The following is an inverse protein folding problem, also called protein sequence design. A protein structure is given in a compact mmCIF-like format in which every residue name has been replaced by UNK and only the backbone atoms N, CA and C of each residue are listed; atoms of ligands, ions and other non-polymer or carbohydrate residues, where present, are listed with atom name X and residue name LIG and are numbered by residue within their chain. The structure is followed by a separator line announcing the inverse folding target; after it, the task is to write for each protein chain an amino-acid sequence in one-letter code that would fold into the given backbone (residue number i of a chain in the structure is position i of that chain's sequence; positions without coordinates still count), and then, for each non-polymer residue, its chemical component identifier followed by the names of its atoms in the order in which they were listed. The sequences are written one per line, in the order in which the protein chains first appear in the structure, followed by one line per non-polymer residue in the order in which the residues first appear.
data_IF_500532618962
#
_entry.id   IF_500532618962
#
_cell.length_a   1.000
_cell.length_b   1.000
_cell.length_c   1.000
_cell.angle_alpha   90.00
_cell.angle_beta   90.00
_cell.angle_gamma   90.00
#
_symmetry.space_group_name_H-M   'P 1'
#
loop_
_entity.id
_entity.type
_entity.pdbx_description
1 polymer ?
#
# COMPACT_ATOMS: atom_id res chain seq x y z
N UNK A 1 -5.07 -13.77 8.03
CA UNK A 1 -5.05 -12.22 8.40
C UNK A 1 -4.91 -11.03 7.01
N UNK A 2 -5.17 -10.13 6.95
CA UNK A 2 -5.29 -9.40 5.35
C UNK A 2 -5.34 -7.77 5.77
N UNK A 3 -4.44 -7.09 4.77
CA UNK A 3 -4.02 -5.60 5.39
C UNK A 3 -4.55 -5.22 4.01
N UNK A 4 -5.18 -3.43 4.32
CA UNK A 4 -5.46 -3.08 3.71
C UNK A 4 -4.76 -2.61 2.10
N UNK A 5 -3.67 -3.03 2.32
CA UNK A 5 -2.27 -2.79 0.52
C UNK A 5 -2.16 -4.39 0.10
N UNK A 6 -3.36 -5.20 1.10
CA UNK A 6 -3.10 -5.99 0.33
C UNK A 6 -2.34 -7.73 0.38
N UNK A 7 -1.33 -6.94 1.86
CA UNK A 7 -0.52 -8.33 2.24
C UNK A 7 -1.35 -9.21 2.94
N UNK A 8 -1.62 -10.92 2.56
CA UNK A 8 -2.42 -11.53 3.25
C UNK A 8 -1.20 -13.01 3.98
N UNK A 9 -1.65 -13.43 5.34
CA UNK A 9 -1.03 -13.74 5.54
C UNK A 9 -1.94 -14.89 5.74
N UNK A 10 -2.07 -16.61 5.86
CA UNK A 10 -2.82 -18.00 6.18
C UNK A 10 -2.31 -18.38 6.84
N UNK A 11 -3.11 -18.35 8.44
CA UNK A 11 -2.15 -19.59 8.93
C UNK A 11 -3.34 -20.56 9.42
N UNK A 12 -2.90 -22.11 8.97
CA UNK A 12 -3.72 -22.70 9.10
C UNK A 12 -4.61 -23.08 10.42
N UNK A 13 -5.73 -23.61 10.52
CA UNK A 13 -6.32 -24.11 11.64
C UNK A 13 -5.47 -25.32 12.71
N UNK A 14 -5.48 -24.79 13.75
CA UNK A 14 -4.71 -26.28 14.75
C UNK A 14 -3.44 -26.43 14.69
N UNK A 15 -2.63 -25.35 14.07
CA UNK A 15 -1.04 -25.15 13.81
C UNK A 15 -0.46 -24.02 14.72
N UNK A 16 -0.72 -23.58 15.75
CA UNK A 16 0.03 -23.21 16.57
C UNK A 16 0.02 -23.69 17.57
N UNK A 17 1.15 -23.69 18.81
CA UNK A 17 1.53 -24.49 19.85
C UNK A 17 2.81 -24.10 20.85
N UNK A 18 2.74 -23.81 21.76
CA UNK A 18 3.62 -23.76 23.09
C UNK A 18 5.25 -23.93 22.74
N UNK A 19 6.36 -23.55 23.38
CA UNK A 19 7.62 -23.67 22.97
C UNK A 19 7.95 -25.39 23.11
N UNK A 20 6.78 -26.08 23.84
CA UNK A 20 6.97 -27.40 24.67
C UNK A 20 6.54 -28.17 23.37
N UNK A 21 5.64 -28.04 21.75
CA UNK A 21 5.00 -28.51 21.12
C UNK A 21 3.30 -28.83 21.64
N UNK A 22 2.85 -27.97 23.17
CA UNK A 22 1.62 -28.33 23.40
C UNK A 22 0.61 -27.40 22.52
N UNK A 23 -0.52 -28.23 22.08
CA UNK A 23 -1.93 -27.61 21.73
C UNK A 23 -2.23 -26.29 22.76
N UNK A 24 -2.29 -24.94 21.92
CA UNK A 24 -2.67 -23.66 22.68
C UNK A 24 -4.21 -23.45 22.27
N UNK A 25 -5.52 -23.30 23.25
CA UNK A 25 -6.57 -23.50 23.13
C UNK A 25 -6.86 -21.86 23.43
N UNK A 26 -7.91 -21.17 22.73
CA UNK A 26 -8.23 -20.13 22.80
C UNK A 26 -7.50 -18.96 22.23
N UNK A 27 -7.57 -17.36 22.92
CA UNK A 27 -7.35 -16.48 22.01
C UNK A 27 -5.61 -16.24 22.11
N UNK A 28 -5.56 -15.54 20.90
CA UNK A 28 -4.13 -15.16 20.36
C UNK A 28 -3.96 -14.22 19.83
N UNK A 29 -2.70 -13.24 20.41
CA UNK A 29 -2.15 -11.93 19.83
C UNK A 29 -1.57 -12.26 18.91
N UNK A 30 -1.89 -11.88 17.65
CA UNK A 30 -0.58 -12.16 16.54
C UNK A 30 -0.18 -10.32 15.98
N UNK A 31 1.26 -10.59 16.30
CA UNK A 31 1.81 -9.11 15.95
C UNK A 31 2.14 -9.06 14.32
N UNK A 32 1.75 -8.20 13.60
CA UNK A 32 2.49 -8.04 12.21
C UNK A 32 3.12 -6.97 11.62
N UNK A 33 3.52 -6.62 11.14
CA UNK A 33 4.40 -5.08 10.80
C UNK A 33 5.07 -5.79 9.28
N UNK A 34 4.92 -4.79 8.58
CA UNK A 34 5.45 -4.63 7.43
C UNK A 34 6.65 -3.22 7.12
N UNK A 35 8.07 -3.85 6.55
CA UNK A 35 8.44 -2.73 6.35
C UNK A 35 9.33 -2.25 4.82
N UNK A 36 9.03 -1.26 4.23
CA UNK A 36 9.17 -1.22 3.15
C UNK A 36 10.48 0.21 2.68
N UNK A 37 10.68 0.69 3.71
CA UNK A 37 11.13 1.70 3.61
C UNK A 37 12.45 2.13 4.59
N UNK A 38 13.68 2.65 4.05
CA UNK A 38 14.95 2.56 4.96
C UNK A 38 14.75 2.76 6.20
N UNK A 39 13.77 4.37 6.59
CA UNK A 39 13.39 4.92 7.51
C UNK A 39 12.69 4.13 8.27
N UNK A 40 11.76 3.31 8.12
CA UNK A 40 10.96 1.94 8.73
C UNK A 40 11.52 0.92 8.84
N UNK A 41 12.60 0.47 8.16
CA UNK A 41 13.93 -0.36 8.47
C UNK A 41 14.75 0.31 9.90
N UNK A 42 14.56 1.77 10.11
CA UNK A 42 16.14 1.82 10.82
C UNK A 42 14.98 2.16 11.95
N UNK A 43 14.03 2.45 12.01
CA UNK A 43 12.82 2.40 13.26
C UNK A 43 12.57 0.65 13.84
N UNK A 44 12.77 -0.23 12.92
CA UNK A 44 12.10 -1.35 13.38
C UNK A 44 13.28 -1.76 14.17
N UNK A 45 14.88 -1.40 13.98
CA UNK A 45 16.38 -2.09 14.94
C UNK A 45 16.53 -3.10 14.34
N UNK A 46 16.01 -3.72 13.34
CA UNK A 46 16.49 -4.95 12.25
C UNK A 46 17.78 -4.50 11.64
N UNK A 47 19.27 -5.23 11.68
CA UNK A 47 20.05 -5.22 11.30
C UNK A 47 19.75 -5.93 9.73
N UNK A 48 20.67 -4.89 9.05
CA UNK A 48 20.68 -5.08 7.17
C UNK A 48 21.95 -5.61 7.15
N UNK A 49 22.87 -5.39 7.59
CA UNK A 49 23.93 -6.14 7.50
C UNK A 49 24.58 -7.31 7.75
N UNK A 50 25.42 -7.74 7.06
CA UNK A 50 25.93 -9.28 7.30
C UNK A 50 26.89 -9.61 8.51
N UNK A 51 26.62 -9.89 9.50
CA UNK A 51 27.47 -10.56 10.95
C UNK A 51 28.71 -10.61 10.43
N UNK A 52 29.05 -11.93 9.22
CA UNK A 52 30.30 -12.26 8.87
C UNK A 52 30.96 -11.40 7.69
N UNK A 53 30.53 -10.58 7.33
CA UNK A 53 30.62 -9.43 6.50
C UNK A 53 30.23 -8.26 6.42
N UNK A 54 30.47 -7.15 7.18
CA UNK A 54 29.67 -5.96 7.18
C UNK A 54 29.78 -5.14 5.84
N UNK A 55 30.63 -5.17 5.62
CA UNK A 55 30.57 -4.71 3.88
C UNK A 55 29.78 -5.29 2.89
N UNK A 56 28.96 -6.66 3.11
CA UNK A 56 27.84 -6.81 2.70
C UNK A 56 26.55 -6.61 3.85
N UNK A 57 25.68 -5.87 2.55
CA UNK A 57 24.23 -5.72 3.49
C UNK A 57 22.82 -6.06 2.58
N UNK A 58 21.82 -6.13 2.69
CA UNK A 58 20.76 -6.63 2.74
C UNK A 58 19.87 -5.12 1.63
N UNK A 59 19.82 -4.97 0.66
CA UNK A 59 18.84 -4.12 0.13
C UNK A 59 17.17 -4.14 0.21
N UNK A 60 16.62 -3.80 0.55
CA UNK A 60 15.02 -4.16 1.01
C UNK A 60 13.93 -3.88 0.08
N UNK A 61 13.50 -5.36 -0.57
CA UNK A 61 12.30 -5.10 -1.39
C UNK A 61 10.92 -5.53 -0.66
N UNK A 62 10.62 -5.64 0.86
CA UNK A 62 9.66 -5.46 1.38
C UNK A 62 10.24 -6.58 2.94
N UNK A 63 10.11 -6.43 3.47
CA UNK A 63 10.65 -7.02 5.54
C UNK A 63 9.11 -7.13 6.16
N UNK A 64 8.81 -8.05 6.67
CA UNK A 64 7.85 -8.53 7.39
C UNK A 64 7.99 -9.21 8.90
N UNK A 65 7.39 -8.98 9.37
CA UNK A 65 7.17 -9.74 11.04
C UNK A 65 6.12 -9.85 10.88
N UNK A 66 6.30 -11.42 11.50
CA UNK A 66 4.71 -12.39 12.01
C UNK A 66 5.21 -12.88 13.50
N UNK A 67 4.76 -12.71 14.91
CA UNK A 67 4.82 -13.11 15.63
C UNK A 67 3.36 -13.66 16.24
N UNK A 68 3.48 -14.42 17.10
CA UNK A 68 2.19 -15.06 17.55
C UNK A 68 2.60 -15.06 19.07
N UNK A 69 1.31 -14.51 20.12
CA UNK A 69 1.71 -15.05 21.71
C UNK A 69 0.30 -14.73 22.29
N UNK A 70 0.29 -15.82 23.50
CA UNK A 70 -0.40 -15.67 24.50
C UNK A 70 -0.08 -15.32 26.22
N UNK A 71 -0.95 -14.09 26.53
CA UNK A 71 -0.43 -13.93 27.82
C UNK A 71 0.96 -13.05 28.08
N UNK A 72 1.26 -12.66 27.17
CA UNK A 72 3.02 -12.22 26.84
C UNK A 72 4.18 -13.31 26.31
N UNK A 73 3.68 -14.59 26.50
CA UNK A 73 4.41 -15.78 25.96
C UNK A 73 4.46 -15.53 24.63
N UNK A 74 5.70 -15.95 23.95
CA UNK A 74 5.52 -16.44 22.30
C UNK A 74 5.16 -17.44 21.72
N UNK A 75 4.56 -18.14 21.02
CA UNK A 75 3.80 -19.15 20.41
C UNK A 75 5.22 -19.98 19.34
N UNK A 76 4.30 -20.67 19.15
CA UNK A 76 5.23 -21.09 17.80
C UNK A 76 4.27 -22.06 16.83
N UNK A 77 5.02 -22.11 15.64
CA UNK A 77 4.28 -23.13 14.68
C UNK A 77 4.25 -24.28 14.85
N UNK A 78 3.62 -25.15 14.37
CA UNK A 78 3.80 -27.07 15.07
C UNK A 78 4.11 -27.57 13.66
N UNK A 79 5.61 -28.31 14.17
CA UNK A 79 6.30 -28.84 13.44
C UNK A 79 4.87 -29.70 11.76
N UNK A 80 5.59 -29.64 10.95
CA UNK A 80 5.44 -29.96 9.56
C UNK A 80 4.04 -29.26 9.33
N UNK A 81 3.77 -28.31 9.94
CA UNK A 81 2.89 -27.19 9.51
C UNK A 81 3.64 -26.03 8.46
N UNK A 82 2.91 -25.54 7.76
CA UNK A 82 3.32 -24.04 6.69
C UNK A 82 2.35 -23.13 6.85
N UNK A 83 3.02 -21.63 6.69
CA UNK A 83 1.87 -20.34 6.93
C UNK A 83 1.97 -19.53 5.42
N UNK A 84 0.91 -19.40 4.38
CA UNK A 84 1.29 -18.70 3.61
C UNK A 84 1.22 -17.46 3.85
N UNK A 85 2.31 -16.83 3.20
CA UNK A 85 2.59 -15.06 3.18
C UNK A 85 2.89 -14.49 2.23
N UNK A 86 1.61 -13.46 1.38
CA UNK A 86 1.70 -13.07 0.56
C UNK A 86 1.81 -11.50 0.72
N UNK A 87 3.23 -10.74 0.51
CA UNK A 87 3.68 -9.15 0.78
C UNK A 87 3.19 -8.60 -0.44
N UNK A 88 2.58 -7.80 -0.20
CA UNK A 88 2.06 -6.55 -1.31
C UNK A 88 3.52 -6.05 -1.94
N UNK A 89 3.98 -5.69 -2.84
CA UNK A 89 5.19 -4.88 -3.63
C UNK A 89 4.08 -4.32 -4.97
N UNK A 90 4.90 -2.93 -4.84
CA UNK A 90 4.66 -1.96 -5.88
C UNK A 90 5.22 -2.85 -7.53
N UNK A 91 6.37 -3.53 -7.07
CA UNK A 91 7.54 -3.74 -8.25
C UNK A 91 7.23 -5.43 -8.62
N UNK A 92 8.08 -5.89 -9.63
CA UNK A 92 8.11 -6.98 -9.51
C UNK A 92 9.82 -7.08 -9.52
N UNK A 93 10.47 -7.60 -8.34
CA UNK A 93 12.03 -7.75 -8.05
C UNK A 93 12.58 -7.84 -9.84
N UNK A 94 13.71 -7.31 -9.80
CA UNK A 94 14.81 -7.94 -10.94
C UNK A 94 15.21 -8.80 -10.43
N UNK A 95 16.10 -9.19 -11.39
CA UNK A 95 17.31 -10.67 -11.32
C UNK A 95 18.44 -10.45 -9.70
N UNK A 96 17.98 -11.61 -9.03
CA UNK A 96 18.90 -11.53 -7.85
C UNK A 96 18.68 -11.67 -6.14
N UNK A 97 17.08 -11.25 -6.34
CA UNK A 97 16.58 -11.06 -4.91
C UNK A 97 16.47 -12.66 -4.30
N UNK A 98 16.69 -12.50 -3.14
CA UNK A 98 16.15 -14.08 -2.30
C UNK A 98 15.28 -13.75 -1.34
N UNK A 99 15.03 -14.76 -0.60
CA UNK A 99 13.91 -15.06 0.48
C UNK A 99 14.93 -15.11 1.84
N UNK A 100 15.14 -14.25 2.75
CA UNK A 100 15.94 -14.10 3.80
C UNK A 100 15.36 -14.23 4.90
N UNK A 101 15.72 -14.76 6.32
CA UNK A 101 15.29 -15.30 7.63
C UNK A 101 16.25 -14.94 8.63
N UNK A 102 15.74 -13.91 9.70
CA UNK A 102 16.40 -13.48 10.15
C UNK A 102 16.77 -14.46 11.78
N UNK A 103 17.43 -15.36 11.66
CA UNK A 103 17.51 -16.48 12.82
C UNK A 103 17.87 -15.88 14.04
N UNK A 104 17.43 -16.28 15.10
CA UNK A 104 17.54 -15.57 16.55
C UNK A 104 17.38 -14.19 16.72
N UNK A 105 16.75 -13.60 15.41
CA UNK A 105 16.66 -12.03 15.54
C UNK A 105 18.11 -11.29 15.40
N UNK A 106 18.91 -12.24 14.58
CA UNK A 106 20.84 -12.03 14.68
C UNK A 106 20.60 -11.66 13.52
N UNK A 107 21.10 -12.81 12.87
CA UNK A 107 21.51 -13.63 11.77
C UNK A 107 20.69 -13.84 10.30
N UNK A 108 21.19 -13.12 9.58
CA UNK A 108 20.28 -13.60 8.14
C UNK A 108 21.03 -14.86 7.72
N UNK A 109 19.52 -15.37 7.40
CA UNK A 109 20.22 -16.99 6.47
C UNK A 109 18.97 -16.80 5.10
N UNK A 110 20.04 -16.86 4.40
CA UNK A 110 19.50 -17.21 2.80
C UNK A 110 18.56 -18.52 3.06
N UNK A 111 17.14 -18.48 3.12
CA UNK A 111 16.25 -19.29 3.61
C UNK A 111 14.66 -19.50 2.72
N UNK A 112 14.84 -20.66 1.24
CA UNK A 112 13.13 -20.68 0.78
C UNK A 112 13.58 -19.74 -0.46
N UNK A 113 12.37 -20.00 -1.02
CA UNK A 113 12.09 -19.36 -2.41
C UNK A 113 10.95 -18.35 -2.34
N UNK A 114 10.83 -16.73 -2.98
CA UNK A 114 9.32 -16.20 -3.27
C UNK A 114 9.08 -16.21 -4.48
N UNK A 115 8.04 -16.42 -5.08
CA UNK A 115 7.24 -15.62 -6.22
C UNK A 115 6.83 -14.83 -6.60
N UNK A 116 6.56 -13.50 -7.29
CA UNK A 116 5.88 -12.47 -7.80
C UNK A 116 4.57 -13.43 -8.45
N UNK A 117 3.43 -12.96 -7.92
CA UNK A 117 2.15 -13.38 -8.39
C UNK A 117 1.07 -12.28 -8.79
N UNK A 118 0.46 -12.42 -9.27
CA UNK A 118 -1.21 -11.47 -9.30
C UNK A 118 -1.59 -11.54 -7.88
N UNK A 119 -2.28 -10.04 -7.60
CA UNK A 119 -3.30 -10.21 -6.35
C UNK A 119 -4.40 -11.27 -6.84
N UNK A 120 -5.01 -12.48 -7.26
CA UNK A 120 -6.14 -12.65 -7.93
C UNK A 120 -7.27 -12.30 -6.73
N UNK A 121 -7.07 -12.49 -5.58
CA UNK A 121 -8.17 -12.46 -4.49
C UNK A 121 -8.91 -10.69 -4.52
N UNK A 122 -7.99 -9.50 -5.21
CA UNK A 122 -8.24 -8.61 -5.66
C UNK A 122 -9.04 -8.28 -6.77
N UNK A 123 -8.33 -9.06 -7.80
CA UNK A 123 -8.74 -9.04 -9.43
C UNK A 123 -10.20 -9.82 -9.44
N UNK A 124 -10.41 -10.69 -8.65
CA UNK A 124 -11.62 -11.51 -8.45
C UNK A 124 -12.73 -10.63 -8.02
N UNK A 125 -12.55 -10.17 -6.91
CA UNK A 125 -13.21 -9.25 -5.79
C UNK A 125 -13.51 -7.91 -6.47
N UNK A 126 -12.55 -6.95 -7.66
CA UNK A 126 -13.13 -6.44 -8.69
C UNK A 126 -13.93 -6.91 -9.58
N UNK A 127 -13.77 -7.90 -10.32
CA UNK A 127 -14.65 -8.46 -11.20
C UNK A 127 -16.04 -8.76 -10.65
N UNK A 128 -15.66 -9.27 -9.18
CA UNK A 128 -16.98 -9.48 -8.51
C UNK A 128 -18.46 -8.57 -8.18
N UNK A 129 -17.89 -7.39 -8.36
CA UNK A 129 -18.47 -5.91 -8.42
C UNK A 129 -19.59 -6.12 -8.73
N UNK A 130 -20.87 -5.05 -8.37
CA UNK A 130 -22.13 -4.94 -9.03
C UNK A 130 -21.84 -4.94 -10.50
N UNK A 131 -21.91 -5.33 -11.58
CA UNK A 131 -21.78 -5.37 -12.85
C UNK A 131 -22.34 -3.75 -13.67
N UNK A 132 -22.12 -3.65 -14.44
CA UNK A 132 -22.37 -2.05 -14.80
C UNK A 132 -23.48 -2.11 -15.92
N UNK A 133 -24.42 -1.31 -15.36
CA UNK A 133 -25.90 -1.46 -16.77
C UNK A 133 -26.02 -0.74 -17.77
N UNK A 134 -26.09 -1.56 -18.73
CA UNK A 134 -26.47 -1.31 -20.53
C UNK A 134 -28.31 -0.91 -20.43
N UNK A 135 -28.41 0.13 -20.50
CA UNK A 135 -29.82 0.62 -21.71
C UNK A 135 -29.60 -0.31 -22.70
N UNK A 136 -30.88 -1.04 -22.80
CA UNK A 136 -31.73 -1.77 -24.09
C UNK A 136 -31.40 -0.53 -25.44
N UNK A 137 -31.07 -1.46 -26.03
CA UNK A 137 -30.92 -0.48 -27.56
C UNK A 137 -32.68 -0.38 -28.15
N UNK A 138 -32.51 0.81 -29.16
CA UNK A 138 -33.82 1.49 -29.02
C UNK A 138 -34.58 0.12 -30.18
N UNK A 139 -35.45 0.89 -30.65
CA UNK A 139 -36.66 -0.66 -31.17
C UNK A 139 -36.86 0.33 -32.49
N UNK A 140 -37.02 1.72 -32.55
CA UNK A 140 -37.19 2.82 -33.52
C UNK A 140 -36.16 4.23 -32.83
N UNK A 141 -35.56 5.14 -33.72
CA UNK A 141 -34.64 6.47 -33.26
C UNK A 141 -35.14 7.40 -32.45
N UNK A 142 -36.62 6.81 -31.79
CA UNK A 142 -37.17 7.73 -30.90
C UNK A 142 -37.45 7.40 -29.35
N UNK A 143 -37.46 6.03 -29.60
CA UNK A 143 -38.03 4.95 -28.42
C UNK A 143 -36.91 4.22 -27.51
N UNK A 144 -36.16 4.29 -26.46
CA UNK A 144 -35.66 3.22 -26.01
C UNK A 144 -36.42 2.81 -24.30
N UNK A 145 -35.60 2.09 -23.87
CA UNK A 145 -36.24 1.41 -22.21
C UNK A 145 -34.77 1.31 -21.93
N UNK A 146 -34.85 1.35 -20.12
CA UNK A 146 -34.02 1.32 -19.29
C UNK A 146 -34.60 0.13 -18.71
N UNK A 147 -33.44 -1.03 -18.67
CA UNK A 147 -33.14 -2.10 -18.07
C UNK A 147 -32.48 -2.05 -16.72
N UNK A 148 -33.56 -2.56 -15.65
CA UNK A 148 -32.79 -3.00 -14.63
C UNK A 148 -31.92 -4.00 -14.80
N UNK A 149 -30.85 -4.42 -13.55
CA UNK A 149 -30.52 -5.49 -13.10
C UNK A 149 -29.95 -5.44 -11.57
N UNK A 150 -29.33 -7.04 -11.04
CA UNK A 150 -29.37 -7.13 -9.54
C UNK A 150 -28.47 -5.93 -9.29
N UNK A 151 -27.99 -4.79 -9.69
CA UNK A 151 -27.18 -3.82 -9.68
C UNK A 151 -27.07 -2.48 -9.66
N UNK A 152 -28.86 -2.72 -10.49
CA UNK A 152 -30.09 -1.44 -10.63
C UNK A 152 -31.05 -1.64 -10.33
N UNK A 153 -31.31 -2.15 -8.87
CA UNK A 153 -33.02 -2.64 -8.87
C UNK A 153 -33.82 -1.59 -9.05
N UNK A 154 -33.43 -0.33 -8.64
CA UNK A 154 -34.18 0.89 -8.59
C UNK A 154 -35.07 1.34 -10.14
N UNK A 155 -34.07 0.72 -11.46
CA UNK A 155 -34.83 0.66 -12.48
C UNK A 155 -35.78 -0.14 -12.55
N UNK A 156 -36.29 -1.15 -11.90
CA UNK A 156 -36.78 -2.03 -11.78
C UNK A 156 -38.38 -1.95 -12.12
N UNK A 157 -38.82 -0.68 -11.73
CA UNK A 157 -40.02 -0.27 -11.95
C UNK A 157 -40.25 0.40 -13.23
N UNK A 158 -39.26 0.34 -13.86
CA UNK A 158 -39.22 1.02 -15.36
C UNK A 158 -38.80 0.26 -16.28
N UNK A 159 -38.63 -0.98 -16.14
CA UNK A 159 -38.97 -2.21 -17.12
C UNK A 159 -40.02 -2.06 -18.13
N UNK A 160 -39.72 -2.31 -19.05
CA UNK A 160 -40.98 -2.01 -20.08
C UNK A 160 -41.62 -1.24 -20.31
N UNK A 161 -41.15 0.57 -19.59
CA UNK A 161 -41.58 1.47 -20.20
C UNK A 161 -40.58 2.32 -21.59
N UNK A 162 -41.25 2.34 -22.46
CA UNK A 162 -40.92 3.12 -23.74
C UNK A 162 -40.64 4.61 -23.18
N UNK A 163 -39.39 5.06 -23.05
CA UNK A 163 -38.86 6.71 -23.58
C UNK A 163 -39.04 6.91 -24.57
N UNK A 164 -39.52 8.27 -25.02
CA UNK A 164 -39.90 9.05 -26.24
C UNK A 164 -38.66 9.89 -25.51
N UNK A 165 -37.61 10.09 -26.31
CA UNK A 165 -36.57 11.20 -26.54
C UNK A 165 -37.21 12.51 -26.98
N UNK A 166 -37.13 13.40 -26.42
CA UNK A 166 -37.76 14.83 -26.48
C UNK A 166 -37.46 15.41 -28.31
N UNK A 167 -38.57 15.71 -28.58
CA UNK A 167 -38.02 16.65 -30.09
C UNK A 167 -37.32 17.53 -30.07
N UNK A 168 -36.38 17.33 -30.92
CA UNK A 168 -35.28 18.69 -31.23
C UNK A 168 -33.75 18.39 -30.41
N UNK A 169 -33.73 17.25 -29.69
CA UNK A 169 -32.84 16.83 -29.20
C UNK A 169 -31.85 15.98 -30.27
N UNK A 170 -30.07 16.29 -29.81
CA UNK A 170 -29.41 15.30 -30.18
C UNK A 170 -29.35 13.75 -30.28
N UNK A 171 -29.59 12.66 -31.06
CA UNK A 171 -29.75 11.35 -30.80
C UNK A 171 -28.80 10.81 -30.55
N UNK A 172 -27.34 11.58 -30.89
CA UNK A 172 -25.69 10.75 -30.92
C UNK A 172 -25.47 11.13 -29.26
N UNK A 173 -26.30 11.45 -28.65
CA UNK A 173 -26.19 11.16 -27.28
C UNK A 173 -26.87 10.45 -26.60
N UNK A 174 -27.79 9.98 -26.91
CA UNK A 174 -28.47 8.53 -26.87
C UNK A 174 -27.93 7.60 -27.28
N UNK A 175 -27.53 7.56 -28.75
CA UNK A 175 -26.46 6.03 -29.16
C UNK A 175 -25.54 5.88 -28.26
N UNK A 176 -24.95 6.77 -27.73
CA UNK A 176 -23.48 6.98 -27.08
C UNK A 176 -23.47 6.23 -26.07
N UNK A 177 -25.21 6.92 -25.14
CA UNK A 177 -25.18 5.97 -23.95
C UNK A 177 -26.21 5.11 -24.06
N UNK A 178 -25.97 4.40 -25.19
CA UNK A 178 -26.65 2.87 -25.65
C UNK A 178 -25.32 1.77 -25.38
N UNK A 179 -24.32 2.54 -26.10
CA UNK A 179 -22.55 1.54 -26.57
C UNK A 179 -21.95 1.27 -24.85
N UNK A 180 -22.11 2.18 -23.88
CA UNK A 180 -21.28 2.14 -22.57
C UNK A 180 -22.20 1.83 -21.72
N UNK A 181 -21.46 0.84 -20.39
CA UNK A 181 -22.01 0.46 -19.57
C UNK A 181 -21.92 1.31 -18.31
N UNK A 182 -22.82 1.77 -17.81
CA UNK A 182 -23.15 2.63 -16.75
C UNK A 182 -23.00 2.59 -15.18
N UNK A 183 -21.92 3.14 -14.49
CA UNK A 183 -22.28 2.55 -13.23
C UNK A 183 -23.67 3.03 -12.75
N UNK A 184 -24.05 4.44 -12.86
CA UNK A 184 -25.49 5.18 -12.20
C UNK A 184 -26.28 5.63 -13.07
N UNK A 185 -27.17 5.76 -13.42
CA UNK A 185 -28.27 6.28 -14.32
C UNK A 185 -29.61 6.54 -13.45
N UNK A 186 -29.78 8.12 -13.48
CA UNK A 186 -30.55 9.22 -12.59
C UNK A 186 -31.92 9.38 -13.15
N UNK A 187 -32.80 9.35 -13.35
CA UNK A 187 -34.24 10.08 -14.12
C UNK A 187 -34.83 10.69 -12.93
N UNK A 188 -34.74 12.13 -13.11
CA UNK A 188 -35.26 13.46 -12.65
C UNK A 188 -36.30 14.07 -13.34
N UNK A 189 -37.34 14.45 -12.77
CA UNK A 189 -38.47 14.72 -13.48
C UNK A 189 -38.29 16.82 -13.78
N UNK A 190 -38.09 16.63 -14.52
CA UNK A 190 -37.99 18.41 -14.92
C UNK A 190 -39.06 19.39 -15.31
N UNK A 191 -40.19 18.59 -15.47
CA UNK A 191 -41.28 19.50 -15.90
C UNK A 191 -42.82 18.24 -16.13
N UNK A 192 -43.59 18.67 -14.24
CA UNK A 192 -44.73 18.13 -14.25
C UNK A 192 -45.71 18.11 -15.52
N UNK A 193 -45.64 19.47 -16.36
CA UNK A 193 -46.71 19.82 -17.24
C UNK A 193 -46.55 18.59 -18.53
N UNK A 194 -45.28 18.36 -18.95
CA UNK A 194 -45.12 17.74 -20.05
C UNK A 194 -44.19 16.75 -19.69
N UNK A 195 -44.47 16.16 -18.37
CA UNK A 195 -43.59 14.69 -18.51
C UNK A 195 -42.54 14.44 -18.56
N UNK A 196 -41.75 16.09 -18.82
CA UNK A 196 -40.31 15.81 -19.20
C UNK A 196 -39.38 15.52 -18.22
N UNK A 197 -38.80 14.98 -18.47
CA UNK A 197 -37.41 14.09 -17.35
C UNK A 197 -36.48 14.32 -18.03
N UNK A 198 -35.33 14.58 -17.03
CA UNK A 198 -33.55 13.98 -18.00
C UNK A 198 -33.31 12.81 -17.07
N UNK A 199 -32.69 12.25 -17.93
CA UNK A 199 -32.47 10.75 -17.60
C UNK A 199 -30.69 10.93 -17.94
N UNK A 200 -30.07 11.20 -16.52
CA UNK A 200 -28.49 11.23 -16.25
C UNK A 200 -27.75 9.40 -16.49
N UNK A 201 -26.75 9.40 -17.17
CA UNK A 201 -26.03 8.44 -17.36
C UNK A 201 -24.89 8.85 -16.73
N UNK A 202 -23.76 8.15 -15.77
CA UNK A 202 -22.54 8.42 -15.46
C UNK A 202 -21.67 6.62 -15.36
N UNK A 203 -20.57 7.28 -15.87
CA UNK A 203 -19.40 6.25 -15.31
C UNK A 203 -18.08 6.37 -14.92
N UNK A 204 -17.10 5.74 -14.20
CA UNK A 204 -15.84 5.34 -14.40
C UNK A 204 -15.44 4.61 -15.22
N UNK A 205 -14.46 5.29 -16.11
CA UNK A 205 -13.77 4.52 -17.33
C UNK A 205 -12.24 4.84 -17.06
N UNK A 206 -11.59 3.37 -17.60
CA UNK A 206 -10.39 3.80 -17.96
C UNK A 206 -9.76 4.04 -19.12
N UNK A 207 -8.38 5.13 -19.43
CA UNK A 207 -8.04 5.17 -20.52
C UNK A 207 -6.83 3.77 -20.52
N UNK A 208 -6.53 4.02 -22.01
CA UNK A 208 -5.33 2.97 -22.61
C UNK A 208 -3.75 2.90 -21.19
N UNK A 209 -3.41 4.25 -20.76
CA UNK A 209 -2.95 4.42 -19.79
C UNK A 209 -3.02 4.02 -18.20
N UNK A 210 -4.48 3.78 -18.65
CA UNK A 210 -5.00 2.73 -17.02
C UNK A 210 -5.52 4.55 -16.30
N UNK A 211 -5.33 5.40 -16.77
CA UNK A 211 -5.79 6.69 -15.74
C UNK A 211 -7.04 6.82 -15.78
N UNK A 212 -8.17 7.00 -14.42
CA UNK A 212 -9.79 6.90 -14.17
C UNK A 212 -10.03 8.17 -14.28
N UNK A 213 -10.99 8.25 -15.75
CA UNK A 213 -11.79 9.23 -15.81
C UNK A 213 -13.52 9.45 -15.76
N UNK A 214 -14.13 10.44 -16.07
CA UNK A 214 -15.32 9.76 -15.58
C UNK A 214 -16.56 10.19 -16.73
N UNK A 215 -16.81 9.88 -17.42
CA UNK A 215 -18.48 10.27 -18.13
C UNK A 215 -19.04 10.12 -18.12
N UNK A 216 -20.32 10.95 -18.76
CA UNK A 216 -21.44 11.59 -18.09
C UNK A 216 -22.30 11.85 -19.65
N UNK A 217 -23.26 11.39 -19.66
CA UNK A 217 -24.44 11.72 -21.10
C UNK A 217 -25.82 11.97 -19.99
N UNK A 218 -26.41 13.13 -20.59
CA UNK A 218 -27.94 13.40 -20.39
C UNK A 218 -28.68 13.73 -21.48
N UNK A 219 -29.86 13.00 -21.02
CA UNK A 219 -30.92 12.95 -22.36
C UNK A 219 -32.50 13.28 -21.73
N UNK A 220 -32.92 14.08 -22.34
CA UNK A 220 -34.66 14.59 -22.35
C UNK A 220 -35.43 13.41 -22.67
N UNK A 221 -36.23 12.84 -21.84
CA UNK A 221 -37.15 12.00 -22.28
C UNK A 221 -38.71 11.64 -21.49
N UNK A 222 -39.27 11.38 -22.39
CA UNK A 222 -40.85 10.99 -21.56
C UNK A 222 -41.52 9.88 -21.61
N UNK A 223 -41.85 9.45 -20.56
CA UNK A 223 -41.99 7.79 -20.25
C UNK A 223 -43.51 7.74 -21.36
N UNK A 224 -43.82 6.27 -22.03
CA UNK A 224 -44.99 6.20 -22.61
C UNK A 224 -46.19 5.36 -21.66
N UNK A 225 -46.58 5.76 -20.92
CA UNK A 225 -47.32 5.44 -19.87
C UNK A 225 -48.99 6.29 -19.66
N UNK A 226 -49.71 5.30 -19.02
CA UNK A 226 -51.06 5.53 -18.72
C UNK A 226 -51.15 6.45 -17.29
N UNK A 227 -51.57 7.60 -16.89
CA UNK A 227 -51.44 8.48 -16.00
C UNK A 227 -51.64 7.98 -14.92
N UNK A 228 -52.44 6.99 -14.52
CA UNK A 228 -52.97 6.60 -13.09
C UNK A 228 -51.35 6.04 -12.55
N UNK A 229 -51.05 4.89 -13.57
CA UNK A 229 -49.37 3.78 -13.38
C UNK A 229 -48.28 5.18 -13.07
N UNK A 230 -48.22 6.12 -13.67
CA UNK A 230 -47.10 6.68 -12.89
C UNK A 230 -46.53 7.12 -11.41
N UNK A 231 -47.88 7.77 -11.32
CA UNK A 231 -47.47 7.83 -9.68
C UNK A 231 -47.28 6.71 -8.85
N UNK A 232 -48.07 5.74 -8.87
CA UNK A 232 -47.03 4.52 -8.53
C UNK A 232 -45.43 4.21 -8.78
N UNK A 233 -44.96 4.29 -9.87
CA UNK A 233 -44.47 4.17 -10.87
C UNK A 233 -43.05 5.35 -9.96
N UNK A 234 -43.20 6.61 -9.84
CA UNK A 234 -42.74 7.45 -8.98
C UNK A 234 -41.90 7.21 -7.75
N UNK A 235 -43.29 6.87 -6.91
CA UNK A 235 -43.59 6.32 -5.74
C UNK A 235 -42.47 5.75 -5.41
N UNK A 236 -42.58 4.57 -6.19
CA UNK A 236 -41.68 2.97 -6.01
C UNK A 236 -40.12 3.41 -6.27
N UNK A 237 -40.07 4.15 -7.30
CA UNK A 237 -38.87 4.86 -8.30
C UNK A 237 -38.36 5.51 -7.06
N UNK A 238 -38.42 6.28 -6.23
CA UNK A 238 -37.92 7.12 -5.15
C UNK A 238 -37.20 6.53 -4.37
N UNK A 239 -38.03 5.44 -3.76
CA UNK A 239 -38.16 4.03 -2.40
C UNK A 239 -36.80 3.83 -2.36
N UNK A 240 -36.95 2.89 -4.51
CA UNK A 240 -35.52 2.04 -4.70
C UNK A 240 -34.49 2.77 -4.82
N UNK A 241 -34.92 3.77 -5.25
CA UNK A 241 -33.39 5.07 -5.86
C UNK A 241 -33.07 5.35 -4.58
N UNK A 242 -33.41 5.56 -2.93
CA UNK A 242 -32.89 6.00 -1.74
C UNK A 242 -32.09 4.78 -1.57
N UNK A 243 -32.82 3.30 -1.91
CA UNK A 243 -32.12 1.98 -1.09
C UNK A 243 -30.72 1.67 -2.04
N UNK A 244 -31.17 2.16 -3.65
CA UNK A 244 -29.78 1.86 -4.46
C UNK A 244 -28.46 2.95 -3.99
N UNK A 245 -28.73 3.94 -3.82
CA UNK A 245 -28.08 4.91 -3.36
C UNK A 245 -26.95 4.38 -2.52
N UNK A 246 -27.36 3.63 -1.41
CA UNK A 246 -26.04 2.80 -0.70
C UNK A 246 -25.43 2.10 -1.37
N UNK A 247 -25.97 1.50 -1.97
CA UNK A 247 -25.43 -0.13 -2.78
C UNK A 247 -24.45 0.68 -3.38
N UNK A 248 -24.81 1.81 -4.13
CA UNK A 248 -23.35 2.34 -5.02
C UNK A 248 -22.63 2.92 -4.25
N UNK A 249 -22.72 3.73 -3.27
CA UNK A 249 -21.97 4.13 -2.09
C UNK A 249 -21.28 2.88 -1.66
N UNK A 250 -21.53 1.87 -1.58
CA UNK A 250 -20.52 1.20 -1.22
C UNK A 250 -20.15 0.09 -1.71
N UNK A 251 -20.40 0.12 -3.16
CA UNK A 251 -19.70 -0.09 -3.95
C UNK A 251 -18.65 0.20 -4.55
N UNK A 252 -18.68 1.93 -4.86
CA UNK A 252 -17.64 2.76 -5.07
C UNK A 252 -16.80 2.44 -3.63
N UNK A 253 -16.75 2.32 -2.25
CA UNK A 253 -16.15 2.05 -1.10
C UNK A 253 -15.52 1.03 -1.40
N UNK A 254 -15.77 -0.12 -2.17
CA UNK A 254 -15.06 -0.99 -1.91
C UNK A 254 -14.25 -1.43 -3.29
N UNK A 255 -15.19 -0.53 -4.10
CA UNK A 255 -13.73 -0.65 -5.48
C UNK A 255 -12.67 0.51 -4.91
N UNK A 256 -12.70 1.57 -4.37
CA UNK A 256 -11.56 2.16 -3.82
C UNK A 256 -10.78 1.57 -3.29
N UNK A 257 -11.46 0.64 -1.78
CA UNK A 257 -11.13 -0.02 -1.30
C UNK A 257 -9.65 -1.20 -1.64
N UNK A 258 -10.42 -1.65 -2.57
CA UNK A 258 -9.58 -2.93 -3.29
C UNK A 258 -8.38 -2.38 -4.47
N UNK A 259 -8.46 -1.23 -4.98
CA UNK A 259 -8.07 -0.20 -5.89
C UNK A 259 -6.77 0.05 -4.67
N UNK A 260 -6.81 0.28 -3.66
CA UNK A 260 -5.30 0.28 -2.66
C UNK A 260 -4.84 -0.59 -2.34
N UNK A 261 -5.21 -2.02 -2.94
CA UNK A 261 -4.65 -3.05 -2.67
C UNK A 261 -3.68 -2.93 -3.70
N UNK A 262 -1.82 -4.01 -3.58
CA UNK A 262 -1.52 -4.00 -4.91
C UNK A 262 -1.74 -5.18 -5.71
N UNK A 263 -1.43 -4.64 -7.08
CA UNK A 263 -2.00 -5.47 -7.73
C UNK A 263 -0.94 -6.87 -8.32
N UNK A 264 0.25 -6.74 -7.20
CA UNK A 264 1.24 -8.27 -7.37
C UNK A 264 1.92 -7.90 -6.15
N UNK A 265 2.03 -9.71 -5.87
CA UNK A 265 2.66 -10.22 -4.25
C UNK A 265 3.45 -10.52 -4.68
N UNK A 266 4.43 -10.60 -3.38
CA UNK A 266 6.19 -11.39 -3.55
C UNK A 266 5.05 -12.81 -2.39
N UNK A 267 4.76 -13.80 -2.90
CA UNK A 267 4.45 -14.95 -2.47
C UNK A 267 5.54 -16.18 -1.72
N UNK A 268 5.01 -16.76 -0.81
CA UNK A 268 6.85 -17.73 -0.17
C UNK A 268 5.56 -18.69 1.29
N UNK A 269 6.40 -19.70 1.00
CA UNK A 269 5.91 -20.35 2.91
C UNK A 269 6.97 -20.43 3.54
N UNK A 270 5.94 -20.61 5.09
CA UNK A 270 7.39 -20.61 5.92
C UNK A 270 6.94 -21.77 7.30
N UNK A 271 7.81 -22.38 7.70
CA UNK A 271 7.79 -23.31 8.00
C UNK A 271 7.82 -23.10 10.25
N UNK A 272 7.95 -21.54 9.76
CA UNK A 272 7.47 -20.78 11.60
C UNK A 272 7.40 -19.31 11.20
N UNK A 273 6.85 -18.57 12.68
CA UNK A 273 7.30 -17.69 12.84
C UNK A 273 8.20 -16.79 13.18
N UNK A 274 8.57 -15.18 12.69
CA UNK A 274 9.90 -14.77 11.94
C UNK A 274 9.63 -13.48 11.57
N UNK A 275 10.99 -12.79 11.32
CA UNK A 275 11.38 -12.40 10.17
C UNK A 275 12.02 -12.68 9.05
N UNK A 276 10.77 -12.12 8.24
CA UNK A 276 11.65 -12.69 7.03
C UNK A 276 11.36 -11.27 5.66
N UNK A 277 12.23 -11.38 4.90
CA UNK A 277 12.90 -10.42 4.07
C UNK A 277 13.37 -10.96 2.53
N UNK A 278 12.89 -9.91 1.76
CA UNK A 278 12.91 -10.03 0.12
C UNK A 278 14.18 -9.59 -0.33
N UNK A 279 14.84 -9.98 -0.28
CA UNK A 279 16.36 -8.53 -0.64
C UNK A 279 17.53 -9.32 -1.72
N UNK A 280 18.13 -8.42 -1.76
CA UNK A 280 19.48 -8.58 -2.79
C UNK A 280 20.38 -7.99 -1.82
N UNK A 281 21.15 -9.52 -2.00
CA UNK A 281 22.76 -9.08 -1.28
C UNK A 281 23.76 -8.50 -1.99
N UNK A 282 24.13 -7.27 -1.61
CA UNK A 282 24.86 -6.20 -2.26
C UNK A 282 26.32 -6.08 -1.59
N UNK A 283 27.24 -5.68 -1.85
CA UNK A 283 28.55 -4.94 -1.43
C UNK A 283 28.15 -3.63 -1.39
N UNK A 284 28.65 -3.02 -0.48
CA UNK A 284 28.58 -1.46 -0.37
C UNK A 284 29.66 -1.24 -0.90
N UNK A 285 29.07 -0.18 -2.19
CA UNK A 285 30.12 0.46 -3.42
C UNK A 285 30.42 1.95 -2.60
N UNK A 286 31.42 2.15 -2.49
CA UNK A 286 32.24 3.03 -1.70
C UNK A 286 33.07 3.99 -2.57
N UNK A 287 32.08 4.96 -3.10
CA UNK A 287 32.92 6.32 -3.76
C UNK A 287 34.34 6.89 -2.80
N UNK A 288 34.30 6.98 -1.24
CA UNK A 288 35.68 7.14 -1.03
C UNK A 288 34.97 7.23 0.58
N UNK A 289 36.36 7.31 1.29
CA UNK A 289 35.90 6.78 3.08
C UNK A 289 36.49 8.14 3.53
N UNK A 290 35.75 8.80 4.35
CA UNK A 290 35.58 10.08 5.49
C UNK A 290 36.13 9.70 6.42
N UNK A 291 37.42 10.43 7.32
CA UNK A 291 37.42 10.60 8.67
C UNK A 291 36.15 11.61 9.17
N UNK A 292 35.28 10.97 9.83
CA UNK A 292 34.43 12.03 10.32
C UNK A 292 34.51 12.01 11.97
N UNK A 293 34.36 13.04 12.06
CA UNK A 293 33.80 13.47 13.29
C UNK A 293 32.44 14.71 13.61
N UNK A 294 32.24 14.81 15.24
CA UNK A 294 30.74 14.65 15.44
C UNK A 294 30.85 15.99 16.61
N UNK A 295 30.07 16.75 16.80
CA UNK A 295 29.96 18.00 17.78
C UNK A 295 29.24 16.97 19.13
N UNK A 296 29.44 16.17 19.07
CA UNK A 296 28.52 14.95 20.76
C UNK A 296 29.58 14.23 20.77
N UNK A 297 31.02 14.18 20.45
CA UNK A 297 31.64 13.03 20.65
C UNK A 297 32.43 13.45 22.23
N UNK A 298 32.96 15.06 22.26
CA UNK A 298 33.30 14.85 23.93
C UNK A 298 32.14 15.00 24.72
N UNK A 299 30.92 14.56 24.53
CA UNK A 299 30.14 13.92 25.69
C UNK A 299 30.69 12.69 25.68
N UNK A 300 30.87 11.89 25.09
CA UNK A 300 31.11 10.47 24.89
C UNK A 300 32.21 10.01 26.01
N UNK A 301 32.15 8.59 26.89
CA UNK A 301 33.34 8.38 27.26
C UNK A 301 33.38 6.81 26.28
N UNK A 302 34.27 6.69 25.77
CA UNK A 302 34.27 5.54 24.72
C UNK A 302 34.47 4.10 25.46
N UNK A 303 35.15 4.16 26.51
CA UNK A 303 35.46 3.38 27.29
C UNK A 303 33.61 2.40 27.97
N UNK A 304 32.58 3.44 27.91
CA UNK A 304 31.90 3.29 28.55
C UNK A 304 30.68 3.29 27.41
N UNK A 305 30.34 4.23 26.53
CA UNK A 305 29.33 4.67 25.35
C UNK A 305 29.94 3.84 24.19
N UNK A 306 29.15 2.44 24.40
CA UNK A 306 29.04 2.44 22.87
C UNK A 306 28.10 2.40 21.74
N UNK A 307 28.17 3.78 21.85
CA UNK A 307 27.54 4.55 20.61
C UNK A 307 27.75 4.03 19.03
N UNK A 308 26.45 3.89 18.55
CA UNK A 308 26.58 3.12 17.22
C UNK A 308 25.91 4.41 16.64
N UNK A 309 26.44 4.70 15.08
CA UNK A 309 26.38 5.36 14.04
C UNK A 309 25.50 4.81 12.86
N UNK A 310 23.94 4.88 12.90
CA UNK A 310 23.09 4.61 11.69
C UNK A 310 22.78 5.44 10.51
N UNK A 311 23.40 5.01 9.85
CA UNK A 311 23.50 5.43 8.26
C UNK A 311 21.99 5.21 7.38
N UNK A 312 21.12 5.20 7.44
CA UNK A 312 20.18 5.30 6.96
C UNK A 312 20.38 5.53 5.03
N UNK A 313 20.14 4.46 4.39
CA UNK A 313 20.74 4.62 2.53
C UNK A 313 18.99 4.63 2.02
N UNK A 314 18.57 5.96 1.75
CA UNK A 314 17.01 5.84 1.14
C UNK A 314 17.09 5.15 -0.59
N UNK A 315 17.74 5.29 -0.89
CA UNK A 315 17.72 4.82 -2.37
C UNK A 315 17.68 3.24 -2.53
N UNK A 316 19.07 2.43 -1.46
CA UNK A 316 19.51 1.88 -1.71
C UNK A 316 18.42 0.64 -0.64
N UNK A 317 17.57 1.41 0.36
CA UNK A 317 16.49 1.13 0.68
C UNK A 317 16.95 0.30 2.43
N UNK A 318 18.24 0.57 2.55
CA UNK A 318 19.13 -0.16 3.75
C UNK A 318 19.84 1.18 4.63
N UNK A 319 19.90 -0.01 5.57
CA UNK A 319 20.39 0.46 7.01
C UNK A 319 21.69 0.08 6.95
N UNK A 320 23.17 0.73 7.20
CA UNK A 320 24.26 0.46 7.94
C UNK A 320 24.52 0.83 8.98
N UNK A 321 25.25 0.03 9.73
CA UNK A 321 25.30 0.35 11.37
C UNK A 321 27.40 0.47 11.46
N UNK A 322 27.42 1.57 12.15
CA UNK A 322 28.97 1.80 12.38
C UNK A 322 29.36 2.16 14.24
N UNK A 323 30.23 1.24 14.06
CA UNK A 323 30.51 2.00 15.80
C UNK A 323 31.58 3.05 15.74
N UNK A 324 31.63 3.69 17.05
CA UNK A 324 33.00 4.38 17.48
C UNK A 324 34.21 4.51 16.72
N UNK A 325 34.74 3.56 16.51
CA UNK A 325 36.50 3.29 16.16
C UNK A 325 35.82 3.11 14.78
N UNK A 326 34.75 2.86 14.11
CA UNK A 326 34.61 2.54 12.65
C UNK A 326 34.39 4.58 11.81
N UNK A 327 34.30 5.30 12.22
CA UNK A 327 33.84 6.55 12.24
C UNK A 327 35.46 7.19 11.19
N UNK A 328 36.37 6.96 11.53
CA UNK A 328 37.57 7.59 10.84
C UNK A 328 37.50 6.80 9.31
N UNK A 329 36.48 6.04 9.03
CA UNK A 329 36.65 5.39 7.56
C UNK A 329 34.84 4.89 6.97
N UNK A 330 34.18 5.82 7.20
CA UNK A 330 32.70 5.84 7.33
C UNK A 330 32.57 6.14 5.47
N UNK A 331 31.98 5.06 5.23
CA UNK A 331 31.47 5.09 3.31
C UNK A 331 31.20 6.26 2.76
N UNK A 332 31.49 7.14 1.93
CA UNK A 332 30.19 7.73 1.09
C UNK A 332 30.29 7.34 0.07
N UNK A 333 28.69 7.25 -0.38
CA UNK A 333 27.83 6.32 -0.96
C UNK A 333 27.07 6.77 -2.44
N UNK A 334 26.92 6.85 -3.33
CA UNK A 334 26.31 7.46 -4.24
C UNK A 334 24.42 6.86 -3.43
N UNK A 335 24.40 7.54 -2.62
CA UNK A 335 22.84 7.72 -2.21
C UNK A 335 22.48 9.15 -1.44
N UNK A 336 21.03 9.47 -0.80
CA UNK A 336 20.51 9.99 -0.24
C UNK A 336 20.26 9.71 1.29
N UNK A 337 21.80 10.44 2.39
CA UNK A 337 22.20 9.32 3.60
C UNK A 337 21.91 10.24 4.51
N UNK A 338 20.95 9.91 5.46
CA UNK A 338 21.24 10.35 7.01
C UNK A 338 21.33 9.53 7.99
N UNK A 339 22.37 10.31 8.84
CA UNK A 339 22.72 10.02 10.12
C UNK A 339 22.38 9.72 11.31
N UNK A 340 22.21 8.98 12.04
CA UNK A 340 21.63 8.99 13.19
C UNK A 340 22.30 8.22 14.27
N UNK A 341 22.68 8.43 15.87
CA UNK A 341 23.08 8.27 16.69
C UNK A 341 22.31 8.12 18.10
N UNK A 342 22.51 7.07 18.86
CA UNK A 342 21.47 6.81 19.96
C UNK A 342 22.75 7.46 20.88
N UNK A 343 21.97 8.47 22.15
CA UNK A 343 23.19 9.28 22.88
C UNK A 343 23.03 8.72 24.13
N UNK A 344 23.81 8.87 25.00
CA UNK A 344 23.50 8.53 26.35
C UNK A 344 22.65 8.77 27.48
N UNK A 345 21.99 9.76 26.83
CA UNK A 345 21.20 10.90 27.93
C UNK A 345 19.84 10.31 27.29
N UNK A 346 19.67 9.83 26.32
CA UNK A 346 18.53 9.26 26.00
C UNK A 346 17.40 10.16 24.52
N UNK A 347 18.94 10.87 24.13
CA UNK A 347 18.55 12.32 23.02
C UNK A 347 19.21 11.16 21.56
N UNK A 348 19.26 11.76 20.40
CA UNK A 348 19.69 10.92 19.05
C UNK A 348 20.38 12.72 18.51
N UNK A 349 21.03 12.52 18.24
CA UNK A 349 22.09 13.00 17.12
C UNK A 349 22.00 12.79 15.83
N UNK A 350 21.07 13.83 15.20
CA UNK A 350 20.86 13.63 14.11
C UNK A 350 21.60 14.67 12.70
N UNK A 351 21.98 13.84 11.59
CA UNK A 351 22.29 14.78 10.16
C UNK A 351 21.34 14.66 9.48
N UNK A 352 20.71 15.94 8.52
CA UNK A 352 19.73 15.41 7.50
C UNK A 352 20.60 14.84 6.34
N UNK A 353 19.91 14.15 4.99
CA UNK A 353 20.55 14.20 3.84
C UNK A 353 21.34 15.38 2.71
N UNK A 354 20.38 16.64 3.38
CA UNK A 354 21.12 17.84 3.01
C UNK A 354 22.14 18.47 3.83
N UNK A 355 21.89 17.88 4.91
CA UNK A 355 23.60 18.63 6.05
C UNK A 355 24.65 17.78 5.31
N UNK A 356 24.53 16.27 5.28
CA UNK A 356 25.61 15.30 4.79
C UNK A 356 25.60 15.52 3.52
N UNK A 357 24.96 15.57 2.31
CA UNK A 357 25.43 15.94 0.97
C UNK A 357 26.38 16.88 0.48
N UNK A 358 25.92 18.25 1.91
CA UNK A 358 26.69 19.42 1.81
C UNK A 358 27.78 19.38 2.22
N UNK A 359 28.48 18.45 3.12
CA UNK A 359 29.27 18.50 4.26
C UNK A 359 30.25 17.13 3.11
N UNK A 360 29.72 16.40 2.13
CA UNK A 360 30.41 15.01 1.48
C UNK A 360 29.94 15.46 0.13
N UNK A 361 30.62 17.20 -0.43
CA UNK A 361 30.38 17.07 -1.39
C UNK A 361 31.57 16.30 -2.59
N UNK A 362 30.67 15.27 -3.72
CA UNK A 362 31.43 14.58 -4.27
C UNK A 362 32.72 15.08 -5.07
N UNK A 363 32.39 16.09 -5.30
CA UNK A 363 33.85 17.13 -6.12
C UNK A 363 35.10 17.10 -5.13
N UNK A 364 34.87 17.22 -4.11
CA UNK A 364 36.22 17.14 -3.10
C UNK A 364 36.54 16.41 -1.93
N UNK A 365 36.44 15.12 -2.83
CA UNK A 365 36.60 13.67 -2.16
C UNK A 365 37.15 12.96 -2.90
N UNK A 366 38.63 12.00 -2.31
CA UNK A 366 39.53 11.93 -3.34
C UNK A 366 39.42 9.89 -2.19
N UNK A 367 39.53 9.51 -3.50
CA UNK A 367 39.65 7.98 -2.98
C UNK A 367 40.71 7.98 -2.20
N UNK A 368 41.97 8.54 -2.48
CA UNK A 368 43.12 8.75 -2.69
C UNK A 368 43.65 9.34 -1.31
N UNK A 369 43.22 10.25 -0.60
CA UNK A 369 43.52 11.36 0.03
C UNK A 369 42.54 11.13 1.43
N UNK A 370 43.23 11.77 2.37
CA UNK A 370 42.27 11.84 3.71
C UNK A 370 41.24 12.66 3.73
N UNK A 371 39.96 12.29 3.57
CA UNK A 371 39.41 13.17 3.51
C UNK A 371 38.21 13.54 4.94
N UNK A 372 38.95 14.59 5.72
CA UNK A 372 38.28 14.75 6.87
C UNK A 372 37.00 15.35 7.21
N UNK A 373 36.05 15.23 7.39
CA UNK A 373 34.74 16.00 7.44
C UNK A 373 33.92 16.23 9.41
N UNK A 374 33.57 17.58 9.50
CA UNK A 374 33.01 17.90 11.04
C UNK A 374 31.55 17.70 10.76
N UNK A 375 30.53 16.96 11.53
CA UNK A 375 29.19 17.07 11.32
C UNK A 375 29.04 17.88 12.56
N UNK A 376 28.24 18.80 12.16
CA UNK A 376 27.02 19.49 13.05
C UNK A 376 25.66 18.52 13.64
N UNK A 377 24.94 18.22 14.17
CA UNK A 377 24.34 17.56 14.72
C UNK A 377 22.85 18.30 15.25
N UNK A 378 21.29 17.71 14.54
CA UNK A 378 20.60 18.00 15.53
C UNK A 378 20.35 17.79 16.45
N UNK A 379 20.09 17.53 17.92
CA UNK A 379 19.58 16.78 18.64
C UNK A 379 17.98 16.68 19.03
N UNK A 380 17.99 15.59 18.75
CA UNK A 380 16.15 14.87 18.95
C UNK A 380 15.81 14.30 20.20
N UNK A 381 14.76 14.53 20.38
CA UNK A 381 14.03 13.45 21.57
C UNK A 381 13.29 12.42 21.00
N UNK A 382 13.38 10.93 21.24
CA UNK A 382 12.72 10.00 20.72
C UNK A 382 11.47 9.75 19.86
N UNK A 383 9.98 10.92 20.20
CA UNK A 383 9.44 11.57 19.89
C UNK A 383 9.36 12.16 18.08
N UNK A 384 10.77 13.20 18.39
CA UNK A 384 11.23 13.93 17.81
C UNK A 384 11.33 13.10 16.41
N UNK A 385 12.38 12.29 16.44
CA UNK A 385 13.12 11.41 15.73
C UNK A 385 11.75 10.84 15.11
N UNK A 386 11.40 10.09 15.54
CA UNK A 386 10.22 9.59 15.57
C UNK A 386 9.14 9.60 14.46
N UNK A 387 8.37 11.12 14.83
CA UNK A 387 7.96 11.87 13.81
C UNK A 387 8.23 12.19 12.74
N UNK A 388 9.74 12.68 12.28
CA UNK A 388 10.41 12.92 11.36
C UNK A 388 10.91 11.61 10.67
N UNK A 389 10.61 10.37 10.81
CA UNK A 389 11.26 9.17 10.46
C UNK A 389 9.68 8.66 9.82
N UNK A 390 8.78 9.05 10.31
CA UNK A 390 7.25 8.74 9.83
C UNK A 390 7.09 9.82 8.71
N UNK A 391 7.47 10.90 8.47
CA UNK A 391 7.36 12.09 7.38
C UNK A 391 6.04 12.83 8.08
N UNK A 392 5.57 12.35 9.47
CA UNK A 392 4.84 13.54 9.88
C UNK A 392 5.71 14.99 10.13
N UNK A 393 5.28 15.87 9.94
CA UNK A 393 6.04 17.28 10.17
C UNK A 393 4.94 17.74 11.15
N UNK A 394 5.99 18.32 12.46
CA UNK A 394 5.47 19.09 13.20
C UNK A 394 4.96 20.58 12.75
N UNK A 395 3.74 20.53 11.52
CA UNK A 395 3.35 21.93 11.43
C UNK A 395 1.96 21.75 11.30
N UNK A 396 1.05 21.16 12.31
CA UNK A 396 -0.49 21.79 12.62
C UNK A 396 -0.32 22.58 14.54
#
# INVERSE_FOLDING_TARGET
FHRPNGTHIEIPANSIVDKNGKEVIGEVEFRFREMHKAREIFLSGIPMQMNEDRAKHLQSMGMVELRVFKGGKELALKEGKEIGIDVATEKKPDDNYDLWYLNNDENWEQNGVFETVNNDRRDLALSNLPSLNKPKKPVEDILFQLASDKNMPHLKVWNDVDWRLNPGQDNKKLYRAMRINWDKIDIKLINKRNKLYRISFSAKNKDHKGNIFSESISVLATPNVKKKDIKKILAQYEEDLNSFAEVLKNREIEEDRLLEESAILNSFSSNGFGIFNIDKLENTKILAKVDASFDFEDDLNAKINKVKLMMICESQNTVLTYNAFDWDELPILDDDVELVAALPNGTFAYVSSEVFGSTVKVTNISPYFENKRHFNTTKLSSEKLKALMIGKNESS
#
